data_IF_162326990198
#
_entry.id   IF_162326990198
#
_cell.length_a   1.000
_cell.length_b   1.000
_cell.length_c   1.000
_cell.angle_alpha   90.00
_cell.angle_beta   90.00
_cell.angle_gamma   90.00
#
_symmetry.space_group_name_H-M   'P 1'
#
loop_
_entity.id
_entity.type
_entity.pdbx_description
1 polymer ?
#
# COMPACT_ATOMS: atom_id res chain seq x y z
N UNK A 1 -45.58 -49.83 14.28
CA UNK A 1 -44.44 -50.61 13.92
C UNK A 1 -44.14 -49.33 12.27
N UNK A 2 -43.11 -48.80 12.49
CA UNK A 2 -42.81 -47.96 11.43
C UNK A 2 -42.30 -48.60 10.20
N UNK A 3 -42.88 -48.59 8.88
CA UNK A 3 -42.21 -49.63 7.85
C UNK A 3 -41.06 -49.49 7.28
N UNK A 4 -40.04 -49.57 6.83
CA UNK A 4 -38.80 -49.52 7.00
C UNK A 4 -38.98 -48.17 5.49
N UNK A 5 -39.69 -48.48 4.54
CA UNK A 5 -39.71 -47.15 3.69
C UNK A 5 -39.90 -45.69 4.52
N UNK A 6 -40.77 -45.77 5.22
CA UNK A 6 -41.36 -44.50 5.85
C UNK A 6 -39.91 -44.07 6.29
N UNK A 7 -38.67 -44.72 7.16
CA UNK A 7 -37.48 -44.68 8.04
C UNK A 7 -36.40 -43.80 6.81
N UNK A 8 -36.44 -44.24 5.61
CA UNK A 8 -35.76 -44.29 4.71
C UNK A 8 -36.12 -42.94 3.91
N UNK A 9 -37.58 -42.45 3.74
CA UNK A 9 -37.84 -41.29 3.68
C UNK A 9 -37.31 -40.14 4.62
N UNK A 10 -37.41 -40.45 5.56
CA UNK A 10 -37.30 -39.60 6.69
C UNK A 10 -35.87 -39.15 6.78
N UNK A 11 -35.06 -39.64 6.87
CA UNK A 11 -33.25 -39.80 6.61
C UNK A 11 -33.26 -39.06 5.41
N UNK A 12 -33.85 -38.70 4.28
CA UNK A 12 -33.54 -38.48 2.91
C UNK A 12 -34.35 -36.50 3.35
N UNK A 13 -35.32 -36.33 4.12
CA UNK A 13 -35.46 -35.36 4.06
C UNK A 13 -34.53 -34.68 4.84
N UNK A 14 -34.35 -35.60 6.04
CA UNK A 14 -33.13 -34.86 7.44
C UNK A 14 -31.87 -34.55 6.45
N UNK A 15 -31.40 -35.05 5.90
CA UNK A 15 -30.01 -34.52 4.72
C UNK A 15 -30.55 -33.56 3.92
N UNK A 16 -31.71 -33.66 3.47
CA UNK A 16 -31.60 -32.44 2.40
C UNK A 16 -32.26 -30.99 3.02
N UNK A 17 -32.79 -30.85 4.41
CA UNK A 17 -32.68 -29.86 5.37
C UNK A 17 -31.35 -29.48 5.89
N UNK A 18 -30.61 -30.79 6.05
CA UNK A 18 -29.31 -30.27 6.57
C UNK A 18 -27.99 -29.78 5.70
N UNK A 19 -28.27 -30.47 4.20
CA UNK A 19 -27.66 -29.46 2.80
C UNK A 19 -27.82 -28.61 2.80
N UNK A 20 -29.51 -27.64 2.56
CA UNK A 20 -29.74 -26.23 2.41
C UNK A 20 -29.51 -25.19 3.56
N UNK A 21 -29.58 -26.07 5.28
CA UNK A 21 -28.97 -25.06 5.88
C UNK A 21 -27.69 -24.96 5.64
N UNK A 22 -26.74 -25.80 5.44
CA UNK A 22 -25.37 -25.62 5.50
C UNK A 22 -25.05 -24.76 4.64
N UNK A 23 -25.53 -24.95 3.10
CA UNK A 23 -25.26 -23.96 2.06
C UNK A 23 -25.91 -22.30 1.96
N UNK A 24 -27.15 -21.96 2.85
CA UNK A 24 -27.33 -20.79 3.46
C UNK A 24 -25.96 -20.09 4.35
N UNK A 25 -25.27 -21.05 5.22
CA UNK A 25 -24.73 -20.79 6.42
C UNK A 25 -23.59 -20.29 5.35
N UNK A 26 -23.18 -21.24 4.81
CA UNK A 26 -22.07 -20.87 3.67
C UNK A 26 -22.10 -19.70 2.62
N UNK A 27 -23.42 -19.27 2.38
CA UNK A 27 -23.58 -18.27 1.41
C UNK A 27 -23.44 -16.90 2.24
N UNK A 28 -24.03 -17.11 3.29
CA UNK A 28 -23.92 -15.88 4.40
C UNK A 28 -22.52 -15.08 4.79
N UNK A 29 -21.75 -16.21 4.83
CA UNK A 29 -20.04 -15.85 5.61
C UNK A 29 -19.63 -15.42 4.53
N UNK A 30 -19.62 -15.98 3.27
CA UNK A 30 -18.98 -15.25 2.24
C UNK A 30 -19.40 -14.15 1.65
N UNK A 31 -20.60 -13.89 2.00
CA UNK A 31 -21.09 -12.31 1.57
C UNK A 31 -20.51 -11.52 2.50
N UNK A 32 -20.90 -11.79 4.01
CA UNK A 32 -20.07 -11.39 5.01
C UNK A 32 -18.38 -10.95 4.98
N UNK A 33 -17.77 -12.14 4.57
CA UNK A 33 -16.28 -11.52 4.50
C UNK A 33 -15.85 -10.97 3.02
N UNK A 34 -16.64 -10.97 1.89
CA UNK A 34 -16.56 -10.18 0.91
C UNK A 34 -16.99 -9.11 0.98
N UNK A 35 -18.02 -8.57 1.98
CA UNK A 35 -18.55 -6.85 2.45
C UNK A 35 -17.28 -6.95 3.11
N UNK A 36 -16.70 -7.30 4.46
CA UNK A 36 -15.59 -6.71 5.28
C UNK A 36 -14.13 -6.63 4.29
N UNK A 37 -13.72 -7.50 3.20
CA UNK A 37 -13.12 -7.24 2.18
C UNK A 37 -13.02 -5.88 1.42
N UNK A 38 -14.54 -5.62 0.80
CA UNK A 38 -14.85 -4.13 0.50
C UNK A 38 -14.80 -3.79 1.54
N UNK A 39 -15.03 -3.55 3.03
CA UNK A 39 -15.54 -2.26 3.84
C UNK A 39 -13.41 -2.34 4.36
N UNK A 40 -12.57 -3.35 3.87
CA UNK A 40 -11.25 -3.25 4.17
C UNK A 40 -10.45 -2.24 3.12
N UNK A 41 -11.01 -2.30 1.75
CA UNK A 41 -10.23 -1.94 0.88
C UNK A 41 -11.12 -0.15 0.97
N UNK A 42 -12.58 -0.11 1.07
CA UNK A 42 -13.09 1.48 1.48
C UNK A 42 -12.32 2.06 2.83
N UNK A 43 -11.85 1.41 3.55
CA UNK A 43 -11.64 2.32 4.78
C UNK A 43 -9.88 1.43 4.74
N UNK A 44 -9.03 2.15 4.29
CA UNK A 44 -7.94 2.11 4.29
C UNK A 44 -7.68 3.57 4.97
N UNK A 45 -7.37 3.53 5.97
CA UNK A 45 -7.68 5.17 6.87
C UNK A 45 -6.17 4.87 6.44
N UNK A 46 -5.58 6.07 5.56
CA UNK A 46 -4.28 6.24 5.60
C UNK A 46 -3.28 6.65 6.43
N UNK A 47 -3.31 5.80 7.43
CA UNK A 47 -1.78 6.13 8.49
C UNK A 47 -0.35 5.68 7.68
N UNK A 48 -0.21 6.64 7.34
CA UNK A 48 1.20 6.12 6.79
C UNK A 48 2.44 6.93 7.70
N UNK A 49 3.04 5.25 8.00
CA UNK A 49 3.79 5.32 8.65
C UNK A 49 5.11 6.14 8.20
N UNK A 50 5.78 6.94 8.80
CA UNK A 50 6.63 7.80 9.03
C UNK A 50 7.99 7.15 9.37
N UNK A 51 9.34 6.33 8.76
CA UNK A 51 10.00 5.71 10.06
C UNK A 51 11.13 6.75 10.28
N UNK A 52 11.67 6.48 11.91
CA UNK A 52 12.52 7.53 11.99
C UNK A 52 14.05 7.55 11.41
N UNK A 53 14.59 8.68 11.12
CA UNK A 53 14.45 9.96 11.56
C UNK A 53 13.17 10.54 11.19
N UNK A 54 12.62 10.34 9.97
CA UNK A 54 11.27 11.37 9.06
C UNK A 54 10.54 11.49 10.06
N UNK A 55 9.68 10.82 10.89
CA UNK A 55 9.18 11.46 11.75
C UNK A 55 9.26 13.03 12.92
N UNK A 56 10.70 12.71 12.85
CA UNK A 56 10.95 14.03 13.16
C UNK A 56 11.29 15.18 12.40
N UNK A 57 11.57 14.58 11.63
CA UNK A 57 11.90 15.61 10.28
C UNK A 57 10.57 16.76 10.06
N UNK A 58 9.82 15.67 9.60
CA UNK A 58 8.41 16.14 9.14
C UNK A 58 7.88 17.18 9.78
N UNK A 59 7.91 17.44 11.00
CA UNK A 59 7.55 18.41 12.47
C UNK A 59 8.63 19.56 12.35
N UNK A 60 9.60 19.48 11.93
CA UNK A 60 10.29 20.87 12.39
C UNK A 60 10.49 21.82 11.19
N UNK A 61 10.68 23.20 11.40
CA UNK A 61 10.69 24.58 9.97
C UNK A 61 11.96 24.20 8.92
N UNK A 62 11.45 24.81 8.06
CA UNK A 62 12.46 24.55 6.90
C UNK A 62 13.91 24.55 7.10
N UNK A 63 14.42 25.67 7.63
CA UNK A 63 15.73 26.58 8.35
C UNK A 63 16.08 25.54 9.28
N UNK A 64 15.71 24.49 10.00
CA UNK A 64 16.53 23.43 10.86
C UNK A 64 16.43 22.20 10.31
N UNK A 65 15.66 21.75 9.08
CA UNK A 65 15.25 20.80 8.30
C UNK A 65 16.69 20.44 7.70
N UNK A 66 17.37 20.79 7.09
CA UNK A 66 18.88 20.46 6.70
C UNK A 66 19.62 20.42 7.97
N UNK A 67 19.13 21.36 8.72
CA UNK A 67 20.49 21.34 10.07
C UNK A 67 20.52 20.24 10.46
N UNK A 68 19.35 19.53 10.95
CA UNK A 68 19.27 18.77 11.55
C UNK A 68 19.19 17.24 10.91
N UNK A 69 18.93 17.17 9.63
CA UNK A 69 19.13 15.69 8.93
C UNK A 69 20.36 15.74 8.83
N UNK A 70 21.42 16.85 8.22
CA UNK A 70 23.01 16.71 8.67
C UNK A 70 23.00 15.99 9.95
N UNK A 71 22.54 16.92 11.07
CA UNK A 71 23.13 16.03 12.24
C UNK A 71 22.76 15.08 12.46
N UNK A 72 21.93 14.33 11.63
CA UNK A 72 21.55 12.92 12.12
C UNK A 72 21.89 12.19 10.98
N UNK A 73 23.09 12.36 10.28
CA UNK A 73 24.00 11.87 9.38
C UNK A 73 23.37 11.46 7.79
N UNK A 74 22.45 12.19 7.75
CA UNK A 74 21.46 11.88 6.58
C UNK A 74 21.68 12.85 5.56
N UNK A 75 22.29 11.68 4.29
CA UNK A 75 22.33 12.56 3.37
C UNK A 75 21.41 13.28 2.53
N UNK A 76 21.70 14.74 2.29
CA UNK A 76 20.69 16.03 1.71
C UNK A 76 21.68 16.00 0.27
N UNK A 77 21.50 15.67 -0.92
CA UNK A 77 21.83 16.21 -2.29
C UNK A 77 21.51 18.13 -2.18
N UNK A 78 21.99 19.10 -2.66
CA UNK A 78 22.30 20.47 -2.57
C UNK A 78 20.84 20.69 -3.51
N UNK A 79 20.86 19.73 -5.07
CA UNK A 79 20.02 20.12 -6.11
C UNK A 79 18.75 18.90 -5.72
N UNK A 80 18.66 17.98 -5.08
CA UNK A 80 17.96 17.09 -5.52
C UNK A 80 17.16 16.81 -3.74
N UNK A 81 17.78 16.94 -3.03
CA UNK A 81 17.52 16.95 -1.46
C UNK A 81 17.19 15.73 -0.99
N UNK A 82 16.56 15.29 -0.55
CA UNK A 82 16.75 13.87 1.03
C UNK A 82 16.35 12.96 -0.03
N UNK A 83 16.89 11.81 -0.71
CA UNK A 83 16.67 10.34 -0.87
C UNK A 83 15.59 10.07 0.12
N UNK A 84 14.42 9.65 -0.34
CA UNK A 84 13.35 8.77 0.48
C UNK A 84 12.75 7.35 0.06
N UNK A 85 13.00 6.13 0.38
CA UNK A 85 11.98 4.90 -0.06
C UNK A 85 10.93 4.60 0.94
N UNK A 86 9.73 4.65 -0.04
CA UNK A 86 8.20 4.22 -0.33
C UNK A 86 8.04 3.38 -0.31
N UNK A 87 7.20 2.59 0.31
CA UNK A 87 5.95 1.73 -0.03
C UNK A 87 5.10 1.80 -0.04
N UNK A 88 4.57 1.48 -0.67
CA UNK A 88 2.76 1.81 -1.55
C UNK A 88 1.69 0.75 -1.57
N UNK A 89 0.63 0.91 -1.62
CA UNK A 89 -0.35 -0.26 -2.18
C UNK A 89 -1.10 0.56 -3.06
N UNK A 90 -1.21 0.13 -4.37
CA UNK A 90 -2.34 0.39 -5.45
C UNK A 90 -2.34 -0.44 -6.87
N UNK A 91 -3.77 -0.55 -6.50
CA UNK A 91 -4.12 -1.56 -7.83
C UNK A 91 -3.85 -1.25 -8.85
N UNK A 92 -3.56 0.19 -9.08
CA UNK A 92 -3.22 1.28 -10.45
C UNK A 92 -1.80 1.70 -10.17
N UNK A 93 -0.61 1.24 -10.50
CA UNK A 93 0.42 1.88 -10.38
C UNK A 93 0.74 2.64 -11.61
N UNK A 94 0.45 3.02 -12.51
CA UNK A 94 0.70 3.78 -13.40
C UNK A 94 0.04 5.11 -12.78
N UNK A 95 -1.52 5.49 -12.43
CA UNK A 95 -1.93 6.39 -11.84
C UNK A 95 -1.24 6.60 -10.64
N UNK A 96 -0.34 6.15 -9.70
CA UNK A 96 0.32 6.66 -8.64
C UNK A 96 1.69 7.11 -8.80
N UNK A 97 2.13 6.47 -10.08
CA UNK A 97 3.21 7.45 -10.53
C UNK A 97 3.42 8.78 -11.24
N UNK A 98 1.96 8.57 -11.78
CA UNK A 98 1.27 9.85 -12.63
C UNK A 98 1.05 10.80 -11.94
N UNK A 99 0.63 10.46 -10.77
CA UNK A 99 0.76 11.64 -9.54
C UNK A 99 1.71 11.57 -8.28
N UNK A 100 2.76 11.38 -8.28
CA UNK A 100 4.13 11.59 -7.70
C UNK A 100 4.99 11.94 -8.65
N UNK A 101 4.85 11.98 -10.45
CA UNK A 101 5.32 13.23 -11.02
C UNK A 101 4.42 14.19 -11.20
N UNK A 102 2.91 14.50 -11.47
CA UNK A 102 2.21 15.51 -11.41
C UNK A 102 2.60 16.50 -9.84
N UNK A 103 2.80 15.83 -8.67
CA UNK A 103 3.05 16.64 -7.69
C UNK A 103 4.22 16.87 -7.83
N UNK A 104 5.23 16.77 -8.63
CA UNK A 104 6.63 17.56 -9.09
C UNK A 104 8.16 16.60 -8.08
N UNK A 105 7.64 15.54 -7.93
CA UNK A 105 8.63 14.89 -7.29
C UNK A 105 9.71 13.82 -8.36
N UNK A 106 11.35 14.26 -8.29
CA UNK A 106 11.92 13.48 -8.97
C UNK A 106 12.03 11.69 -8.74
N UNK A 107 11.94 11.14 -9.84
CA UNK A 107 11.85 9.40 -9.01
C UNK A 107 13.41 8.62 -9.61
N UNK A 108 13.69 8.60 -8.39
CA UNK A 108 14.61 7.46 -8.41
C UNK A 108 14.40 6.43 -9.09
N UNK A 109 13.84 5.46 -8.38
CA UNK A 109 13.83 3.95 -8.33
C UNK A 109 12.42 3.15 -8.62
N UNK A 110 11.98 2.50 -9.29
CA UNK A 110 10.68 1.97 -8.97
C UNK A 110 10.77 0.45 -9.05
N UNK A 111 10.38 -0.27 -8.14
CA UNK A 111 9.91 -1.88 -8.03
C UNK A 111 8.61 -2.08 -7.76
N UNK A 112 7.85 -2.29 -9.05
CA UNK A 112 6.36 -2.73 -9.16
C UNK A 112 6.12 -4.10 -8.26
N UNK A 113 7.11 -4.75 -8.97
CA UNK A 113 6.98 -6.30 -7.83
C UNK A 113 7.13 -6.42 -6.21
N UNK A 114 7.74 -5.55 -6.11
CA UNK A 114 8.02 -5.40 -4.35
C UNK A 114 6.87 -4.10 -3.93
N UNK A 115 6.42 -3.37 -5.06
CA UNK A 115 5.22 -2.21 -4.31
C UNK A 115 6.55 -1.12 -3.72
N UNK A 116 7.85 -0.66 -4.34
CA UNK A 116 8.90 0.18 -3.73
C UNK A 116 8.92 1.23 -4.82
N UNK A 117 9.15 2.06 -3.82
CA UNK A 117 9.64 3.36 -5.02
C UNK A 117 10.52 4.33 -4.02
N UNK A 118 11.58 4.54 -4.90
CA UNK A 118 12.51 6.20 -4.64
C UNK A 118 12.59 7.14 -4.70
N UNK A 119 12.51 8.18 -4.21
CA UNK A 119 12.24 9.24 -4.96
C UNK A 119 12.81 10.62 -4.50
N UNK A 120 12.96 11.53 -4.77
CA UNK A 120 13.65 13.09 -4.21
C UNK A 120 12.50 13.65 -3.37
N UNK A 121 12.73 14.11 -2.40
CA UNK A 121 12.49 15.17 -1.85
C UNK A 121 12.77 16.60 -1.45
N UNK A 122 12.75 17.35 -2.08
CA UNK A 122 13.66 19.02 -1.83
C UNK A 122 13.21 19.83 -0.72
N UNK A 123 12.23 19.69 -0.45
CA UNK A 123 11.78 20.35 0.77
C UNK A 123 11.05 19.54 2.38
N UNK A 124 11.30 20.18 3.32
CA UNK A 124 9.97 19.73 4.57
C UNK A 124 8.49 19.40 3.65
N UNK A 125 7.58 20.56 3.37
CA UNK A 125 6.71 20.72 2.90
C UNK A 125 6.00 19.18 2.02
N UNK A 126 7.05 19.49 1.18
CA UNK A 126 7.48 17.67 -0.16
C UNK A 126 7.21 16.41 0.88
N UNK A 127 8.11 16.59 1.43
CA UNK A 127 8.08 15.56 2.73
C UNK A 127 6.58 15.46 3.43
N UNK A 128 5.65 16.46 3.97
CA UNK A 128 4.42 16.40 4.12
C UNK A 128 3.42 15.92 3.38
N UNK A 129 3.48 16.45 1.53
CA UNK A 129 2.35 16.26 0.80
C UNK A 129 2.66 14.71 0.81
N UNK A 130 3.81 14.25 0.50
CA UNK A 130 4.37 12.74 0.11
C UNK A 130 2.80 12.00 0.77
N UNK A 131 2.85 12.04 2.32
CA UNK A 131 2.42 10.77 3.06
C UNK A 131 0.74 11.12 3.15
N UNK A 132 0.43 12.32 2.16
CA UNK A 132 -1.30 12.12 1.99
C UNK A 132 -1.45 11.92 0.56
N UNK A 133 -0.59 11.48 -0.21
CA UNK A 133 -0.52 10.81 -1.36
C UNK A 133 -1.21 9.28 -1.48
N UNK A 134 -2.43 8.87 -2.31
CA UNK A 134 -3.22 7.83 -2.37
C UNK A 134 -2.05 6.61 -2.26
N UNK A 135 -2.55 5.92 -1.64
CA UNK A 135 -1.29 4.42 -1.86
C UNK A 135 -0.07 4.50 -1.42
N UNK A 136 0.09 5.64 -0.95
CA UNK A 136 1.91 5.79 -0.15
C UNK A 136 1.52 5.19 1.48
N UNK A 137 2.32 3.78 2.08
CA UNK A 137 2.16 3.57 2.97
C UNK A 137 3.19 3.60 3.88
N UNK A 138 4.44 3.49 3.53
CA UNK A 138 5.30 3.96 4.46
C UNK A 138 6.41 4.86 3.77
N UNK A 139 7.38 5.78 4.74
CA UNK A 139 8.55 6.85 4.46
C UNK A 139 9.09 6.03 5.14
N UNK A 140 10.62 5.71 4.45
CA UNK A 140 12.09 5.88 5.43
C UNK A 140 12.83 6.85 4.23
N UNK A 141 13.94 7.03 4.97
CA UNK A 141 15.38 7.90 4.46
C UNK A 141 15.83 5.99 3.77
N UNK A 142 16.52 6.73 2.47
CA UNK A 142 16.94 5.82 1.73
C UNK A 142 18.59 5.61 2.25
N UNK A 143 18.58 4.05 2.40
CA UNK A 143 20.21 4.07 2.69
C UNK A 143 21.14 3.34 1.51
N UNK A 144 20.55 3.14 0.24
CA UNK A 144 20.60 2.66 -0.82
C UNK A 144 21.73 4.06 -1.78
N UNK A 145 22.54 3.78 -2.47
CA UNK A 145 23.07 4.11 -3.63
C UNK A 145 22.04 4.91 -4.35
N UNK A 146 21.58 5.92 -4.89
CA UNK A 146 21.20 6.78 -5.87
C UNK A 146 21.67 6.11 -7.28
N UNK A 147 20.49 5.53 -8.21
CA UNK A 147 20.41 5.10 -9.34
C UNK A 147 20.33 5.77 -10.42
N UNK A 148 19.71 7.02 -10.15
CA UNK A 148 20.03 8.53 -10.65
C UNK A 148 19.40 8.82 -12.23
N UNK A 149 18.72 7.30 -12.94
CA UNK A 149 18.65 7.47 -14.26
C UNK A 149 17.67 5.81 -14.71
N UNK A 150 17.11 5.18 -13.90
CA UNK A 150 17.21 3.97 -14.50
C UNK A 150 15.58 3.21 -14.62
N UNK A 151 14.29 4.10 -14.41
CA UNK A 151 13.43 4.00 -13.73
C UNK A 151 12.04 3.79 -14.83
N UNK A 152 12.65 3.62 -15.92
CA UNK A 152 11.32 3.68 -17.15
C UNK A 152 11.74 2.08 -18.36
N UNK A 153 13.34 1.80 -17.98
CA UNK A 153 13.08 0.76 -18.75
C UNK A 153 12.94 -0.26 -18.72
N UNK A 154 12.52 -0.87 -17.22
CA UNK A 154 11.91 -1.99 -16.62
C UNK A 154 10.37 -1.74 -17.23
N UNK A 155 9.67 -1.00 -17.23
CA UNK A 155 8.35 -0.70 -17.34
C UNK A 155 8.20 -1.32 -18.75
N UNK A 156 8.98 -0.52 -19.92
CA UNK A 156 8.82 -0.81 -21.27
C UNK A 156 9.07 -2.26 -21.41
N UNK A 157 9.68 -3.14 -21.21
CA UNK A 157 10.33 -4.57 -21.14
C UNK A 157 9.11 -5.47 -20.72
N UNK A 158 8.11 -5.04 -20.08
CA UNK A 158 6.96 -5.60 -19.43
C UNK A 158 6.06 -5.71 -20.96
N UNK A 159 5.93 -4.92 -21.54
CA UNK A 159 5.09 -4.27 -22.76
C UNK A 159 5.51 -5.35 -24.25
N UNK A 160 6.50 -6.07 -23.92
CA UNK A 160 6.53 -7.07 -24.93
C UNK A 160 6.48 -8.13 -24.59
#
# INVERSE_FOLDING_TARGET
MLTLKQYVTAVIDLCLVLVAVGGLLFACTNQEADRQRESRDAATIQNVVLHAPLDTLVNLDESLWRITAKGLAIHIDPELGLLVDIRYWSKNVDAMVANIKNAGYTLDYMNPVNQRLRLWVKTRVQLQQLVAIEGVTAVSVSTDIPKRELSLKAFDERKK
#
